data_IF_764681579170
#
_entry.id   IF_764681579170
#
_cell.length_a   1.000
_cell.length_b   1.000
_cell.length_c   1.000
_cell.angle_alpha   90.00
_cell.angle_beta   90.00
_cell.angle_gamma   90.00
#
_symmetry.space_group_name_H-M   'P 1'
#
loop_
_entity.id
_entity.type
_entity.pdbx_description
1 polymer ?
#
# COMPACT_ATOMS: atom_id res chain seq x y z
N UNK A 1 -0.24 -18.97 20.03
CA UNK A 1 -0.81 -20.63 20.04
C UNK A 1 -0.22 -21.00 21.57
N UNK A 2 -1.40 -21.63 21.89
CA UNK A 2 -1.71 -22.29 23.14
C UNK A 2 -0.40 -23.54 23.56
N UNK A 3 -0.06 -23.70 24.39
CA UNK A 3 1.00 -24.82 24.71
C UNK A 3 0.62 -26.07 24.71
N UNK A 4 0.96 -27.04 24.12
CA UNK A 4 0.58 -28.39 24.28
C UNK A 4 0.48 -29.35 25.50
N UNK A 5 0.07 -30.65 25.43
CA UNK A 5 0.15 -31.38 26.93
C UNK A 5 -1.05 -32.06 26.96
N UNK A 6 -1.15 -32.85 27.81
CA UNK A 6 -2.14 -33.99 28.10
C UNK A 6 -3.69 -33.29 27.79
N UNK A 7 -4.02 -34.30 26.94
CA UNK A 7 -5.77 -34.24 26.61
C UNK A 7 -6.42 -35.11 26.60
N UNK A 8 -8.22 -34.26 27.54
CA UNK A 8 -8.90 -35.38 28.03
C UNK A 8 -10.18 -34.93 26.78
N UNK A 9 -10.07 -34.70 25.19
CA UNK A 9 -10.98 -34.25 24.64
C UNK A 9 -11.84 -33.75 24.62
N UNK A 10 -12.11 -32.84 25.73
CA UNK A 10 -13.49 -31.92 26.32
C UNK A 10 -13.33 -31.40 26.10
N UNK A 11 -12.21 -30.22 26.04
CA UNK A 11 -12.07 -28.75 25.80
C UNK A 11 -10.43 -28.77 24.88
N UNK A 12 -10.47 -28.16 24.22
CA UNK A 12 -8.92 -28.33 23.10
C UNK A 12 -8.72 -26.92 23.12
N UNK A 13 -7.55 -26.21 22.97
CA UNK A 13 -7.01 -25.10 23.03
C UNK A 13 -7.58 -24.67 21.31
N UNK A 14 -7.88 -22.75 21.33
CA UNK A 14 -7.44 -22.90 19.76
C UNK A 14 -6.05 -22.03 19.24
N UNK A 15 -6.13 -21.91 18.49
CA UNK A 15 -5.10 -21.17 17.42
C UNK A 15 -5.19 -19.95 18.12
N UNK A 16 -3.82 -19.08 17.56
CA UNK A 16 -4.19 -17.56 17.98
C UNK A 16 -4.59 -16.84 16.93
N UNK A 17 -5.46 -16.38 17.35
CA UNK A 17 -6.14 -15.09 16.37
C UNK A 17 -5.62 -14.08 15.62
N UNK A 18 -5.53 -14.07 14.84
CA UNK A 18 -4.77 -13.06 13.79
C UNK A 18 -5.10 -11.90 13.82
N UNK A 19 -4.42 -10.67 13.82
CA UNK A 19 -4.57 -9.57 14.02
C UNK A 19 -5.54 -8.97 12.80
N UNK A 20 -6.56 -8.31 13.72
CA UNK A 20 -7.35 -7.49 12.65
C UNK A 20 -7.34 -6.27 12.79
N UNK A 21 -7.31 -5.70 10.72
CA UNK A 21 -7.03 -4.42 10.33
C UNK A 21 -7.57 -4.24 8.89
N UNK A 22 -7.90 -3.18 9.39
CA UNK A 22 -9.34 -2.51 7.94
C UNK A 22 -8.33 -0.89 7.50
N UNK A 23 -8.18 -1.12 6.25
CA UNK A 23 -7.35 0.15 5.24
C UNK A 23 -8.09 0.59 4.64
N UNK A 24 -9.07 1.71 5.15
CA UNK A 24 -9.88 2.29 4.49
C UNK A 24 -11.05 0.95 4.20
N UNK A 25 -11.54 0.52 2.93
CA UNK A 25 -12.46 -0.73 2.62
C UNK A 25 -11.25 -2.01 2.54
N UNK A 26 -10.42 -2.13 2.32
CA UNK A 26 -9.45 -2.96 2.54
C UNK A 26 -9.05 -3.51 3.67
N UNK A 27 -9.27 -5.20 4.12
CA UNK A 27 -9.75 -5.83 5.28
C UNK A 27 -8.10 -6.67 4.61
N UNK A 28 -6.53 -6.05 6.13
CA UNK A 28 -5.52 -6.66 5.75
C UNK A 28 -5.14 -7.41 6.66
N UNK A 29 -6.13 -8.59 7.39
CA UNK A 29 -6.02 -8.82 8.65
C UNK A 29 -5.20 -9.93 8.56
N UNK A 30 -4.44 -10.12 9.50
CA UNK A 30 -3.80 -11.46 9.68
C UNK A 30 -4.71 -12.73 9.49
N UNK A 31 -4.61 -14.05 9.38
CA UNK A 31 -4.85 -15.19 9.38
C UNK A 31 -4.65 -15.74 11.20
N UNK A 32 -6.25 -16.72 11.53
CA UNK A 32 -5.67 -17.68 12.60
C UNK A 32 -5.14 -18.58 12.80
N UNK A 33 -4.31 -19.19 13.46
CA UNK A 33 -3.51 -20.18 13.52
C UNK A 33 -4.21 -21.48 13.62
N UNK A 34 -3.82 -22.62 13.39
CA UNK A 34 -4.62 -23.67 13.95
C UNK A 34 -4.96 -23.91 14.59
N UNK A 35 -6.28 -24.53 14.80
CA UNK A 35 -6.73 -24.77 15.93
C UNK A 35 -6.55 -26.46 16.40
N UNK A 36 -6.39 -26.70 17.98
CA UNK A 36 -6.21 -28.72 18.02
C UNK A 36 -7.43 -28.99 18.13
N UNK A 37 -7.39 -30.27 17.09
CA UNK A 37 -8.05 -31.48 17.25
C UNK A 37 -7.79 -32.57 18.54
N UNK A 38 -8.86 -33.58 18.37
CA UNK A 38 -8.19 -34.39 19.83
C UNK A 38 -7.71 -35.37 19.00
N UNK A 39 -6.39 -35.56 19.58
CA UNK A 39 -5.22 -36.43 18.64
C UNK A 39 -5.74 -38.20 18.49
N UNK A 40 -5.55 -38.58 16.80
CA UNK A 40 -6.22 -39.27 16.60
C UNK A 40 -5.35 -40.05 15.20
N UNK A 41 -4.19 -40.97 15.58
CA UNK A 41 -3.32 -41.76 15.13
C UNK A 41 -3.66 -41.37 13.28
N UNK A 42 -2.42 -41.02 12.45
CA UNK A 42 -2.85 -40.51 11.52
C UNK A 42 -3.68 -39.33 10.70
N UNK A 43 -4.15 -38.54 11.67
CA UNK A 43 -5.54 -37.60 11.71
C UNK A 43 -4.25 -36.08 11.13
N UNK A 44 -4.64 -35.31 10.34
CA UNK A 44 -4.10 -34.24 9.87
C UNK A 44 -4.64 -33.08 10.96
N UNK A 45 -4.02 -32.54 11.58
CA UNK A 45 -4.08 -31.31 12.71
C UNK A 45 -4.50 -29.92 11.55
N UNK A 46 -5.13 -29.38 12.15
CA UNK A 46 -5.61 -28.25 11.49
C UNK A 46 -4.58 -27.11 11.36
N UNK A 47 -4.93 -26.57 9.93
CA UNK A 47 -3.65 -25.74 9.43
C UNK A 47 -4.19 -24.43 9.63
N UNK A 48 -3.24 -23.43 9.55
CA UNK A 48 -3.56 -22.21 9.63
C UNK A 48 -4.35 -21.52 8.84
N UNK A 49 -5.28 -20.40 8.83
CA UNK A 49 -5.75 -19.53 8.03
C UNK A 49 -4.94 -18.44 6.90
N UNK A 50 -5.03 -18.44 5.93
CA UNK A 50 -4.58 -17.34 4.97
C UNK A 50 -4.90 -15.99 5.59
N UNK A 51 -3.76 -15.07 5.60
CA UNK A 51 -4.15 -13.48 5.71
C UNK A 51 -5.03 -13.16 4.78
N UNK A 52 -5.54 -12.14 4.63
CA UNK A 52 -5.95 -11.09 4.12
C UNK A 52 -5.61 -10.18 3.52
N UNK A 53 -5.93 -9.56 1.82
CA UNK A 53 -6.59 -10.10 1.07
C UNK A 53 -6.07 -11.45 0.67
N UNK A 54 -7.14 -12.41 0.81
CA UNK A 54 -6.40 -14.00 0.25
C UNK A 54 -6.13 -14.05 -1.24
N UNK A 55 -6.87 -13.21 -2.04
CA UNK A 55 -6.33 -13.30 -3.89
C UNK A 55 -5.24 -11.99 -3.98
N UNK A 56 -4.77 -11.28 -3.41
CA UNK A 56 -3.96 -10.43 -3.79
C UNK A 56 -2.71 -10.22 -2.77
N UNK A 57 -2.82 -10.99 -1.78
CA UNK A 57 -1.29 -10.36 -0.96
C UNK A 57 -1.24 -10.90 0.51
N UNK A 58 -2.13 -11.81 0.90
CA UNK A 58 -2.60 -12.77 1.66
C UNK A 58 -1.93 -13.41 2.12
N UNK A 59 -0.78 -13.63 3.38
CA UNK A 59 0.24 -14.99 3.32
C UNK A 59 -0.84 -16.64 3.67
N UNK A 60 0.05 -17.47 3.01
CA UNK A 60 -1.04 -18.68 3.33
C UNK A 60 -0.80 -19.11 4.50
N UNK A 61 -1.78 -19.64 5.14
CA UNK A 61 -1.74 -20.87 6.38
C UNK A 61 -0.82 -21.79 6.61
N UNK A 62 -0.30 -21.84 7.20
CA UNK A 62 0.75 -22.88 7.86
C UNK A 62 0.03 -24.32 7.57
N UNK A 63 0.69 -25.33 7.10
CA UNK A 63 -0.11 -26.51 7.06
C UNK A 63 0.22 -27.65 8.65
N UNK A 64 -0.96 -27.97 9.21
CA UNK A 64 -1.10 -29.10 10.59
C UNK A 64 -0.05 -30.42 10.25
N UNK A 65 0.54 -30.47 11.30
CA UNK A 65 1.54 -31.96 11.66
C UNK A 65 0.43 -33.03 11.27
N UNK A 66 0.54 -34.44 11.68
CA UNK A 66 0.07 -35.57 11.99
C UNK A 66 -0.11 -35.87 13.08
N UNK A 67 -1.38 -36.88 13.60
CA UNK A 67 -0.81 -37.47 14.89
C UNK A 67 -0.06 -38.85 14.91
N UNK A 68 0.52 -39.03 16.09
CA UNK A 68 0.98 -40.03 15.99
C UNK A 68 0.09 -41.04 17.05
N UNK A 69 1.27 -42.20 17.92
CA UNK A 69 0.15 -43.12 18.84
C UNK A 69 0.81 -43.17 19.96
N UNK A 70 0.83 -43.30 21.33
CA UNK A 70 1.27 -43.97 22.37
C UNK A 70 0.86 -45.20 22.83
N UNK A 71 2.38 -46.16 23.19
CA UNK A 71 1.83 -47.99 23.04
C UNK A 71 2.85 -48.13 24.04
N UNK A 72 2.59 -48.69 24.94
CA UNK A 72 3.59 -49.74 26.30
C UNK A 72 4.02 -50.78 25.49
N UNK A 73 5.68 -50.55 25.67
CA UNK A 73 6.39 -51.30 25.05
C UNK A 73 6.72 -52.15 26.15
N UNK A 74 6.14 -53.27 26.17
CA UNK A 74 6.60 -54.54 27.20
C UNK A 74 7.76 -55.03 27.28
N UNK A 75 8.74 -54.90 26.11
CA UNK A 75 9.98 -55.62 26.24
C UNK A 75 10.78 -54.23 27.22
N UNK A 76 10.83 -53.25 26.76
CA UNK A 76 11.51 -51.45 27.68
C UNK A 76 10.36 -51.50 28.50
N UNK A 77 9.61 -52.09 29.58
CA UNK A 77 8.35 -51.21 30.59
C UNK A 77 8.08 -49.85 30.46
N UNK A 78 8.48 -49.29 28.76
CA UNK A 78 8.28 -47.79 28.68
C UNK A 78 6.84 -47.63 27.78
N UNK A 79 6.45 -46.70 27.93
CA UNK A 79 5.82 -45.93 26.96
C UNK A 79 6.44 -45.10 26.38
N UNK A 80 6.37 -45.66 24.43
CA UNK A 80 7.13 -44.94 23.24
C UNK A 80 5.88 -44.48 22.45
N UNK A 81 6.19 -42.96 22.00
CA UNK A 81 5.63 -42.54 20.76
C UNK A 81 5.97 -43.01 19.46
N UNK A 82 5.23 -43.74 18.57
CA UNK A 82 5.38 -44.32 17.28
C UNK A 82 4.46 -43.26 16.50
N UNK A 83 5.66 -42.45 16.00
CA UNK A 83 5.84 -41.61 14.60
C UNK A 83 4.77 -41.65 13.95
N UNK A 84 4.10 -40.99 12.73
CA UNK A 84 3.77 -41.88 11.45
C UNK A 84 4.34 -40.80 10.43
N UNK A 85 4.48 -41.45 9.46
CA UNK A 85 5.24 -39.98 8.60
C UNK A 85 4.79 -38.62 7.78
N UNK A 86 3.90 -38.16 9.13
CA UNK A 86 4.31 -36.86 9.15
C UNK A 86 3.46 -36.77 10.16
N UNK A 87 3.65 -37.08 11.27
CA UNK A 87 4.23 -36.69 12.36
C UNK A 87 5.47 -35.47 12.51
N UNK A 88 5.28 -33.83 12.75
CA UNK A 88 5.97 -32.90 12.45
C UNK A 88 5.38 -31.44 13.46
N UNK A 89 6.08 -31.00 13.25
CA UNK A 89 5.52 -29.63 14.09
C UNK A 89 5.11 -28.72 12.91
N UNK A 90 4.03 -27.97 13.60
CA UNK A 90 2.99 -26.89 12.54
C UNK A 90 3.87 -25.91 11.77
N UNK A 91 3.37 -25.99 10.32
CA UNK A 91 4.84 -25.31 9.45
C UNK A 91 3.98 -24.11 9.75
N UNK A 92 4.99 -22.73 9.73
CA UNK A 92 4.93 -21.61 9.87
C UNK A 92 3.68 -20.80 8.67
N UNK A 93 2.78 -19.70 9.03
CA UNK A 93 2.44 -19.11 8.24
C UNK A 93 2.98 -18.40 7.42
N UNK A 94 2.77 -18.27 5.65
CA UNK A 94 3.83 -17.07 4.80
C UNK A 94 3.81 -15.91 5.26
N UNK A 95 4.71 -15.15 4.96
CA UNK A 95 4.41 -13.42 4.60
C UNK A 95 3.50 -13.20 3.86
N UNK A 96 3.01 -11.96 4.58
CA UNK A 96 2.02 -11.33 3.70
C UNK A 96 2.75 -10.44 2.53
N UNK A 97 2.61 -10.50 1.24
CA UNK A 97 2.68 -9.60 0.48
C UNK A 97 2.76 -7.90 0.59
N UNK A 98 4.02 -7.13 0.49
CA UNK A 98 3.67 -5.98 0.71
C UNK A 98 2.76 -5.20 -0.46
N UNK A 99 2.23 -4.23 -0.64
CA UNK A 99 1.56 -3.16 -1.23
C UNK A 99 2.35 -2.42 -2.26
N UNK A 100 1.70 -2.51 -3.01
CA UNK A 100 2.48 -2.24 -4.39
C UNK A 100 2.29 -0.16 -4.54
N UNK A 101 3.34 -0.05 -4.79
CA UNK A 101 3.68 1.51 -4.80
C UNK A 101 2.91 2.57 -5.77
N UNK A 102 2.10 3.41 -5.15
CA UNK A 102 1.71 4.61 -6.07
C UNK A 102 2.83 5.25 -7.68
N UNK A 103 2.17 5.40 -8.13
CA UNK A 103 2.64 6.09 -9.55
C UNK A 103 2.35 8.06 -9.62
N UNK A 104 3.70 8.68 -9.85
CA UNK A 104 4.07 9.84 -9.91
C UNK A 104 2.88 10.52 -10.91
N UNK A 105 2.28 11.74 -10.41
CA UNK A 105 1.17 12.71 -10.81
C UNK A 105 2.37 13.52 -12.07
N UNK A 106 1.14 13.26 -13.59
CA UNK A 106 2.03 14.72 -14.79
C UNK A 106 1.75 15.52 -14.35
N UNK A 107 2.77 16.74 -14.85
CA UNK A 107 2.58 17.73 -14.95
C UNK A 107 1.87 18.94 -15.50
N UNK A 108 1.43 20.22 -15.27
CA UNK A 108 1.23 20.73 -15.85
C UNK A 108 1.22 20.79 -17.66
N UNK A 109 0.58 20.30 -18.38
CA UNK A 109 1.04 20.33 -19.87
C UNK A 109 0.94 21.44 -20.82
N UNK A 110 0.41 22.65 -20.23
CA UNK A 110 0.57 23.86 -21.03
C UNK A 110 0.94 25.40 -20.25
N UNK A 111 2.18 25.45 -20.26
CA UNK A 111 2.72 27.21 -19.88
C UNK A 111 1.65 28.70 -20.03
N UNK A 112 0.85 28.22 -21.09
CA UNK A 112 -0.21 29.12 -22.20
C UNK A 112 -1.88 28.62 -21.20
N UNK A 113 -2.46 28.11 -20.47
CA UNK A 113 -3.53 27.39 -19.85
C UNK A 113 -4.44 27.38 -21.00
N UNK A 114 -5.33 28.46 -20.60
CA UNK A 114 -6.69 28.42 -21.45
C UNK A 114 -7.44 29.78 -21.02
N UNK A 115 -8.25 30.73 -21.56
CA UNK A 115 -8.25 31.93 -21.59
C UNK A 115 -10.28 31.44 -21.33
N UNK A 116 -11.13 31.94 -20.42
CA UNK A 116 -12.23 31.53 -20.18
C UNK A 116 -13.00 33.13 -20.57
N UNK A 117 -14.34 32.87 -20.35
CA UNK A 117 -15.02 34.59 -20.00
C UNK A 117 -14.76 34.77 -19.02
N UNK A 118 -14.27 36.47 -18.86
CA UNK A 118 -14.24 37.16 -17.38
C UNK A 118 -14.99 36.94 -16.42
N UNK A 119 -16.47 36.92 -16.76
CA UNK A 119 -17.67 36.29 -15.40
C UNK A 119 -17.51 34.67 -15.11
N UNK A 120 -16.28 34.06 -15.71
CA UNK A 120 -15.82 32.60 -15.26
C UNK A 120 -14.33 32.38 -14.68
N UNK A 121 -14.05 33.62 -14.70
CA UNK A 121 -12.22 33.85 -14.12
C UNK A 121 -11.63 34.56 -14.74
N UNK A 122 -12.08 34.85 -15.85
CA UNK A 122 -10.70 35.25 -17.21
C UNK A 122 -9.82 33.94 -17.52
N UNK A 123 -8.22 34.05 -17.05
CA UNK A 123 -7.05 33.33 -17.43
C UNK A 123 -7.55 31.83 -16.23
N UNK A 124 -7.15 30.66 -16.75
CA UNK A 124 -7.18 29.57 -16.31
C UNK A 124 -6.06 28.27 -16.64
N UNK A 125 -4.72 28.35 -15.60
CA UNK A 125 -3.70 27.48 -16.17
C UNK A 125 -4.08 26.45 -15.67
N UNK A 126 -2.88 25.58 -16.60
CA UNK A 126 -2.93 24.21 -16.11
C UNK A 126 -2.41 23.57 -14.71
N UNK A 127 -2.84 23.04 -14.18
CA UNK A 127 -2.66 22.64 -13.52
C UNK A 127 -1.90 21.00 -13.55
N UNK A 128 -1.00 20.57 -12.13
CA UNK A 128 -0.76 19.21 -12.41
C UNK A 128 -1.97 18.05 -11.94
N UNK A 129 -0.84 17.06 -11.99
CA UNK A 129 -2.43 15.95 -11.64
C UNK A 129 -1.84 15.19 -10.21
N UNK A 130 -2.61 14.87 -9.70
CA UNK A 130 -2.14 14.31 -8.22
C UNK A 130 -1.34 12.73 -8.48
N UNK A 131 -0.55 12.14 -7.76
CA UNK A 131 0.27 10.76 -7.93
C UNK A 131 -1.21 9.99 -7.73
N UNK A 132 -0.71 8.74 -7.67
CA UNK A 132 -1.97 7.83 -7.22
C UNK A 132 -1.70 7.56 -5.20
N UNK A 133 -2.35 7.18 -4.78
CA UNK A 133 -1.85 6.28 -3.33
C UNK A 133 -1.18 4.92 -3.74
N UNK A 134 -0.69 4.46 -2.83
CA UNK A 134 -0.25 3.27 -2.54
C UNK A 134 -0.85 2.42 -2.63
N UNK A 135 -0.84 0.73 -2.66
CA UNK A 135 -1.58 -0.41 -2.04
C UNK A 135 -1.75 -0.75 -1.02
N UNK A 136 -2.81 -1.34 -0.13
CA UNK A 136 -2.64 -1.73 1.56
C UNK A 136 -1.49 -2.86 1.07
N UNK A 137 -1.05 -2.95 2.31
CA UNK A 137 -0.08 -4.50 2.29
C UNK A 137 -1.30 -5.93 2.69
N UNK A 138 -0.61 -7.24 2.74
CA UNK A 138 -1.80 -8.04 3.06
C UNK A 138 -0.63 -8.67 4.61
N UNK A 139 -1.92 -9.22 5.16
CA UNK A 139 -1.98 -9.80 6.87
C UNK A 139 -0.98 -11.24 6.53
N UNK A 140 -0.13 -11.60 7.45
CA UNK A 140 0.35 -12.67 7.36
C UNK A 140 -0.37 -14.12 7.72
N UNK A 141 0.07 -15.06 6.92
CA UNK A 141 -1.17 -16.33 7.20
C UNK A 141 -1.17 -16.49 8.86
N UNK A 142 -2.21 -17.38 9.27
CA UNK A 142 -1.62 -18.32 10.53
C UNK A 142 -0.98 -19.30 10.42
N UNK A 143 -0.08 -19.48 11.42
CA UNK A 143 0.95 -21.27 11.86
C UNK A 143 -0.09 -22.09 11.86
N UNK A 144 0.62 -23.47 11.66
CA UNK A 144 -0.45 -24.96 11.56
C UNK A 144 -0.08 -25.58 12.64
N UNK A 145 -0.94 -26.02 13.61
CA UNK A 145 -1.00 -26.85 14.28
C UNK A 145 0.09 -28.35 14.52
N UNK A 146 0.64 -27.98 15.53
CA UNK A 146 1.45 -29.39 15.77
C UNK A 146 0.85 -30.98 15.74
N UNK A 147 1.71 -31.79 15.66
CA UNK A 147 1.09 -33.20 15.94
C UNK A 147 1.02 -33.57 17.72
N UNK A 148 -0.19 -33.81 17.56
CA UNK A 148 -0.27 -34.66 18.95
C UNK A 148 -0.06 -36.03 18.92
N UNK A 149 -0.18 -37.22 19.67
CA UNK A 149 -0.33 -38.51 20.09
C UNK A 149 -1.88 -38.61 21.06
N UNK A 150 -2.30 -39.66 20.11
CA UNK A 150 -3.57 -40.75 20.86
C UNK A 150 -2.76 -41.75 21.37
N UNK A 151 -3.44 -41.80 22.58
CA UNK A 151 -3.04 -43.08 23.58
C UNK A 151 -3.53 -44.34 23.33
N UNK A 152 -3.06 -45.50 22.95
CA UNK A 152 -3.67 -46.26 22.15
C UNK A 152 -3.69 -47.84 23.95
N UNK A 153 -2.47 -47.40 24.63
CA UNK A 153 -3.03 -48.52 25.75
C UNK A 153 -3.15 -47.66 27.19
N UNK A 154 -4.16 -47.80 27.64
CA UNK A 154 -4.47 -47.21 28.81
C UNK A 154 -3.37 -47.01 30.13
N UNK A 155 -2.22 -48.02 29.99
CA UNK A 155 -0.59 -48.01 30.81
C UNK A 155 -0.19 -46.31 30.78
N UNK A 156 -0.58 -46.16 29.45
CA UNK A 156 0.32 -45.05 29.73
C UNK A 156 -0.31 -43.55 29.67
N UNK A 157 -1.69 -43.39 30.36
CA UNK A 157 -2.34 -42.62 30.66
C UNK A 157 -3.05 -41.75 29.69
N UNK A 158 -2.78 -40.45 28.90
CA UNK A 158 -3.63 -39.51 28.51
C UNK A 158 -3.26 -39.24 27.29
N UNK A 159 -4.33 -38.42 26.30
CA UNK A 159 -3.98 -38.13 24.91
C UNK A 159 -2.49 -37.36 24.91
N UNK A 160 -1.65 -37.14 24.04
CA UNK A 160 -0.94 -35.75 24.16
C UNK A 160 -1.03 -34.72 23.12
N UNK A 161 -1.24 -33.87 22.85
CA UNK A 161 -1.59 -32.44 22.23
C UNK A 161 -0.16 -31.79 21.66
N UNK A 162 -0.12 -31.49 20.56
CA UNK A 162 0.63 -30.60 19.95
C UNK A 162 0.60 -29.22 20.42
N UNK A 163 1.53 -28.30 20.55
CA UNK A 163 1.03 -26.70 20.73
C UNK A 163 0.33 -25.98 19.09
N UNK A 164 -0.70 -25.35 19.40
CA UNK A 164 -1.61 -24.81 18.61
C UNK A 164 -1.20 -23.51 17.79
N UNK A 165 -1.31 -23.71 16.34
CA UNK A 165 -1.07 -22.19 15.29
C UNK A 165 -0.78 -20.82 15.84
N UNK A 166 0.25 -20.08 15.42
CA UNK A 166 0.37 -18.99 16.15
C UNK A 166 -0.70 -17.92 14.58
N UNK A 167 -1.22 -16.59 15.29
CA UNK A 167 -1.74 -15.95 14.53
C UNK A 167 -1.32 -15.01 13.66
N UNK A 168 -1.68 -14.73 12.85
CA UNK A 168 -0.43 -13.67 11.49
C UNK A 168 -0.92 -12.47 11.92
N UNK A 169 0.18 -11.62 11.16
CA UNK A 169 -0.03 -10.07 11.07
C UNK A 169 -0.77 -9.73 10.53
N UNK A 170 -1.46 -8.45 10.66
CA UNK A 170 -1.91 -7.94 9.97
C UNK A 170 -1.39 -7.02 8.66
N UNK A 171 -1.41 -6.34 7.56
CA UNK A 171 -1.29 -5.68 6.71
C UNK A 171 -1.15 -4.50 6.86
N UNK A 172 -0.13 -3.33 6.24
CA UNK A 172 -0.14 -1.80 6.59
C UNK A 172 -0.51 -1.35 5.45
N UNK A 173 -1.35 -0.35 6.46
CA UNK A 173 -2.30 1.10 5.23
C UNK A 173 -1.49 1.30 4.26
N UNK A 174 -1.97 1.84 3.02
CA UNK A 174 -1.38 2.64 2.04
C UNK A 174 -0.37 4.30 2.36
N UNK A 175 0.20 4.24 1.92
CA UNK A 175 0.60 5.93 1.74
C UNK A 175 -0.65 6.55 0.89
N UNK A 176 -1.05 7.90 1.48
CA UNK A 176 -2.00 8.79 0.46
C UNK A 176 -0.97 9.56 -0.31
N UNK A 177 -1.33 10.05 -1.77
CA UNK A 177 -0.58 11.10 -2.69
C UNK A 177 -0.66 12.64 -2.28
N UNK A 178 0.10 13.34 -2.47
CA UNK A 178 -0.15 14.63 -2.25
C UNK A 178 -1.21 15.57 -3.14
N UNK A 179 -1.11 16.87 -2.74
CA UNK A 179 -2.27 17.50 -4.00
C UNK A 179 -1.01 17.86 -5.06
N UNK A 180 -1.95 18.04 -6.46
CA UNK A 180 -1.03 18.86 -7.50
C UNK A 180 -0.77 20.17 -7.21
N UNK A 181 0.21 20.47 -8.28
CA UNK A 181 0.44 21.77 -8.42
C UNK A 181 -0.51 22.80 -8.72
N UNK A 182 -0.45 24.00 -8.23
CA UNK A 182 -1.79 24.51 -8.99
C UNK A 182 -0.73 25.41 -10.00
N UNK A 183 -1.88 25.51 -11.47
CA UNK A 183 -0.96 26.48 -12.46
C UNK A 183 -0.58 27.99 -12.36
N UNK A 184 0.42 28.70 -12.55
CA UNK A 184 0.74 30.57 -12.86
C UNK A 184 -0.27 31.15 -13.28
N UNK A 185 -0.26 31.68 -12.58
CA UNK A 185 -1.28 33.38 -12.82
C UNK A 185 -0.37 33.92 -14.28
N UNK A 186 -1.67 34.35 -15.25
CA UNK A 186 -0.84 34.50 -16.44
C UNK A 186 -0.83 36.45 -16.19
N UNK A 187 0.07 36.98 -16.80
CA UNK A 187 0.16 38.51 -16.81
C UNK A 187 0.08 39.14 -18.42
N UNK A 188 -1.24 39.77 -18.55
CA UNK A 188 -1.60 40.35 -19.79
C UNK A 188 -1.68 42.01 -19.97
N UNK A 189 -1.09 42.40 -20.69
CA UNK A 189 -0.87 44.14 -20.73
C UNK A 189 -2.67 44.38 -21.43
N UNK A 190 -2.94 43.29 -22.33
CA UNK A 190 -4.58 43.57 -23.12
C UNK A 190 -4.49 42.39 -23.45
N UNK A 191 -6.50 42.23 -23.29
CA UNK A 191 -6.66 40.82 -24.14
C UNK A 191 -7.84 41.19 -24.99
N UNK A 192 -7.78 41.06 -25.93
CA UNK A 192 -8.73 40.85 -27.25
C UNK A 192 -9.39 39.57 -27.40
N UNK A 193 -10.67 39.72 -26.99
CA UNK A 193 -11.44 38.50 -27.19
C UNK A 193 -12.52 38.92 -28.59
N UNK A 194 -12.63 38.23 -29.75
CA UNK A 194 -13.97 38.53 -30.24
C UNK A 194 -12.98 38.11 -31.60
N UNK A 195 -14.03 37.89 -33.16
CA UNK A 195 -14.04 37.77 -33.81
C UNK A 195 -13.36 39.11 -35.13
N UNK A 196 -13.44 40.30 -34.28
CA UNK A 196 -13.71 41.59 -34.98
C UNK A 196 -12.51 42.45 -33.70
N UNK A 197 -11.50 42.25 -34.45
CA UNK A 197 -10.35 43.05 -34.09
C UNK A 197 -10.22 44.21 -34.03
N UNK A 198 -10.00 45.02 -32.60
CA UNK A 198 -10.20 46.93 -33.04
C UNK A 198 -8.91 47.59 -33.53
N UNK A 199 -8.83 48.16 -34.41
CA UNK A 199 -7.41 48.53 -34.30
C UNK A 199 -6.79 49.85 -33.19
N UNK A 200 -5.44 48.71 -32.97
CA UNK A 200 -4.24 49.20 -31.76
C UNK A 200 -3.29 50.45 -32.78
N UNK A 201 -3.62 51.32 -32.05
CA UNK A 201 -2.03 52.20 -32.75
C UNK A 201 -1.94 53.39 -31.37
N UNK A 202 -0.64 53.98 -31.35
CA UNK A 202 -0.28 54.70 -30.66
C UNK A 202 -0.30 54.67 -28.77
N UNK A 203 -0.58 53.01 -28.50
CA UNK A 203 -0.86 52.78 -26.69
C UNK A 203 1.04 52.38 -26.71
N UNK A 204 0.87 52.16 -25.09
CA UNK A 204 2.25 51.60 -24.45
C UNK A 204 1.63 50.52 -24.11
N UNK A 205 1.97 49.37 -24.22
CA UNK A 205 0.92 48.09 -23.68
C UNK A 205 2.21 47.41 -23.01
N UNK A 206 2.21 47.01 -21.43
CA UNK A 206 2.98 46.42 -20.61
C UNK A 206 2.24 45.38 -20.37
N UNK A 207 3.20 44.27 -20.00
CA UNK A 207 2.67 43.38 -18.94
C UNK A 207 3.83 43.02 -18.52
N UNK A 208 3.72 42.27 -16.96
CA UNK A 208 4.90 41.99 -15.92
C UNK A 208 5.00 40.52 -16.76
N UNK A 209 6.29 39.98 -15.59
CA UNK A 209 6.19 38.48 -15.56
C UNK A 209 5.27 37.79 -15.08
N UNK A 210 4.78 36.52 -15.95
CA UNK A 210 4.06 35.55 -15.40
C UNK A 210 4.39 34.71 -13.93
N UNK A 211 3.19 34.31 -13.22
CA UNK A 211 3.01 33.74 -12.29
C UNK A 211 3.73 32.51 -12.16
N UNK A 212 4.83 31.94 -11.20
CA UNK A 212 5.27 30.69 -11.05
C UNK A 212 4.08 29.46 -10.96
N UNK A 213 4.32 28.33 -11.52
CA UNK A 213 3.72 27.28 -10.96
C UNK A 213 3.70 26.47 -9.89
N UNK A 214 2.97 25.98 -9.07
CA UNK A 214 2.77 25.29 -7.58
C UNK A 214 3.46 24.08 -7.87
N UNK A 215 4.41 24.07 -6.80
CA UNK A 215 4.96 22.56 -6.57
C UNK A 215 3.93 21.55 -6.20
N UNK A 216 3.97 20.51 -6.91
CA UNK A 216 3.47 19.22 -6.79
C UNK A 216 3.66 18.84 -5.26
N UNK A 217 2.31 18.56 -4.21
CA UNK A 217 2.74 17.51 -3.19
C UNK A 217 3.71 16.23 -2.77
N UNK A 218 4.30 15.91 -1.81
CA UNK A 218 4.88 14.66 -1.49
C UNK A 218 3.92 13.59 -1.78
N UNK A 219 4.48 12.41 -2.12
CA UNK A 219 3.68 11.52 -1.67
C UNK A 219 4.09 10.64 -0.52
N UNK A 220 2.90 10.10 0.63
CA UNK A 220 2.58 9.98 1.80
C UNK A 220 3.79 8.77 1.99
N UNK A 221 4.17 7.97 2.98
CA UNK A 221 4.66 6.49 3.35
C UNK A 221 3.42 5.67 3.48
N UNK A 222 3.82 4.52 3.21
CA UNK A 222 3.32 3.38 3.72
C UNK A 222 2.92 2.84 5.50
N UNK A 223 2.23 2.46 6.21
CA UNK A 223 2.15 1.70 6.81
C UNK A 223 2.81 0.37 7.24
N UNK A 224 3.02 0.52 8.69
CA UNK A 224 3.82 -1.37 9.11
C UNK A 224 3.05 -2.20 9.04
N UNK A 225 3.83 -3.63 8.64
CA UNK A 225 2.83 -4.42 8.51
C UNK A 225 3.12 -5.22 10.10
N UNK A 226 2.60 -5.82 10.65
CA UNK A 226 2.09 -6.37 12.01
C UNK A 226 2.91 -7.62 11.84
N UNK A 227 3.59 -7.73 12.96
CA UNK A 227 4.60 -8.89 13.32
C UNK A 227 3.48 -10.12 13.57
N UNK A 228 3.64 -11.69 12.88
CA UNK A 228 3.01 -12.79 13.28
C UNK A 228 3.51 -12.85 14.99
N UNK A 229 2.23 -13.70 15.72
CA UNK A 229 2.30 -14.32 16.86
C UNK A 229 3.04 -15.80 16.97
N UNK A 230 3.61 -15.72 17.95
CA UNK A 230 4.78 -17.38 18.48
C UNK A 230 3.56 -18.23 18.60
N UNK A 231 3.76 -19.64 17.84
CA UNK A 231 3.03 -20.75 17.81
C UNK A 231 3.22 -21.39 19.46
N UNK A 232 2.06 -22.66 19.96
CA UNK A 232 1.94 -23.48 21.14
C UNK A 232 3.31 -24.01 21.19
N UNK A 233 4.17 -24.43 22.32
CA UNK A 233 5.36 -24.77 22.47
C UNK A 233 5.00 -26.11 22.99
N UNK A 234 5.60 -26.60 22.41
CA UNK A 234 5.48 -28.21 22.95
C UNK A 234 5.76 -28.51 24.45
N UNK A 235 4.74 -29.22 24.82
CA UNK A 235 4.97 -29.49 26.50
C UNK A 235 6.19 -31.13 26.47
N UNK A 236 7.00 -31.01 26.99
CA UNK A 236 8.31 -31.77 27.63
C UNK A 236 8.12 -32.45 28.95
N UNK A 237 7.42 -32.32 29.46
CA UNK A 237 6.66 -32.99 30.52
C UNK A 237 6.07 -33.98 30.61
N UNK A 238 4.43 -33.26 30.36
CA UNK A 238 2.83 -34.18 30.76
C UNK A 238 2.75 -34.39 29.36
N UNK A 239 2.99 -33.77 28.43
CA UNK A 239 2.21 -33.85 26.66
C UNK A 239 4.02 -34.43 25.68
N UNK A 240 4.54 -35.10 26.02
CA UNK A 240 5.74 -35.31 25.93
C UNK A 240 6.11 -36.01 23.88
N UNK A 241 5.27 -36.36 23.74
CA UNK A 241 5.16 -36.95 22.26
C UNK A 241 4.36 -35.54 20.99
N UNK A 242 3.73 -34.90 21.48
CA UNK A 242 3.36 -33.62 21.04
C UNK A 242 4.30 -32.73 20.82
N UNK A 243 4.38 -31.73 19.65
CA UNK A 243 5.50 -31.27 18.95
C UNK A 243 4.88 -29.57 19.10
N UNK A 244 5.74 -28.74 18.69
CA UNK A 244 5.23 -27.15 18.42
C UNK A 244 4.66 -26.69 17.64
N UNK A 245 3.74 -25.95 17.47
CA UNK A 245 3.16 -25.38 16.60
C UNK A 245 3.93 -24.35 15.89
N UNK A 246 3.07 -23.98 14.48
CA UNK A 246 4.01 -22.83 13.63
C UNK A 246 3.59 -21.53 14.38
N UNK A 247 4.67 -20.71 14.18
CA UNK A 247 4.62 -19.53 14.44
C UNK A 247 3.48 -18.69 13.06
N UNK A 248 2.80 -17.64 13.71
CA UNK A 248 2.21 -16.96 12.02
C UNK A 248 3.12 -16.35 11.38
N UNK A 249 2.97 -16.14 10.50
CA UNK A 249 3.47 -15.19 9.58
C UNK A 249 3.68 -13.53 9.43
N UNK A 250 4.14 -13.18 9.38
CA UNK A 250 4.43 -11.68 9.77
C UNK A 250 3.58 -10.48 8.41
N UNK A 251 3.13 -9.79 8.26
CA UNK A 251 2.04 -9.14 7.45
C UNK A 251 3.53 -8.53 6.01
N UNK A 252 2.92 -7.80 5.13
CA UNK A 252 3.62 -7.05 4.27
C UNK A 252 3.07 -5.58 4.80
N UNK A 253 4.16 -4.59 4.11
CA UNK A 253 3.95 -3.32 4.52
C UNK A 253 3.26 -2.56 3.66
N UNK A 254 2.59 -1.20 3.79
CA UNK A 254 1.61 -0.69 2.78
C UNK A 254 2.58 -0.14 1.82
N UNK A 255 2.42 -0.17 0.20
CA UNK A 255 2.96 0.53 -0.61
C UNK A 255 3.06 2.59 -0.16
N UNK A 256 3.94 2.80 -0.43
CA UNK A 256 4.00 4.34 -0.71
C UNK A 256 3.59 4.66 -1.60
N UNK A 257 3.37 6.20 -1.48
CA UNK A 257 2.26 6.88 -2.53
C UNK A 257 3.40 7.82 -3.74
N UNK A 258 3.08 7.53 -4.83
CA UNK A 258 3.47 8.62 -6.23
C UNK A 258 3.50 10.35 -5.25
N UNK A 259 4.34 10.91 -6.01
CA UNK A 259 4.73 12.54 -5.87
C UNK A 259 3.69 12.88 -6.57
N UNK A 260 3.21 13.96 -6.65
CA UNK A 260 2.23 14.76 -7.36
C UNK A 260 2.64 15.53 -8.32
N UNK A 261 2.24 16.02 -9.57
CA UNK A 261 3.07 17.03 -10.82
C UNK A 261 2.72 18.38 -10.50
N UNK A 262 3.91 18.88 -11.09
CA UNK A 262 3.69 20.27 -10.73
C UNK A 262 3.00 21.18 -11.32
N UNK A 263 2.69 22.59 -11.17
CA UNK A 263 1.46 23.17 -11.95
C UNK A 263 2.80 24.04 -13.31
N UNK A 264 1.69 24.07 -14.21
CA UNK A 264 2.88 25.20 -15.29
C UNK A 264 2.90 26.66 -14.77
N UNK A 265 4.23 27.41 -15.07
CA UNK A 265 4.21 28.56 -15.08
C UNK A 265 3.11 29.55 -15.93
N UNK A 266 2.58 30.50 -15.44
CA UNK A 266 1.66 31.45 -16.20
C UNK A 266 2.44 32.15 -17.33
N UNK A 267 1.74 32.91 -18.57
CA UNK A 267 2.75 33.47 -19.43
C UNK A 267 2.76 35.04 -19.01
N UNK A 268 3.57 35.50 -19.63
CA UNK A 268 3.42 36.72 -19.83
C UNK A 268 3.28 37.33 -21.43
N UNK A 269 2.41 38.02 -21.78
CA UNK A 269 1.97 38.37 -23.36
C UNK A 269 1.45 39.92 -23.20
N UNK A 270 1.98 40.86 -23.94
CA UNK A 270 1.58 42.23 -23.97
C UNK A 270 0.55 42.40 -24.18
N UNK A 271 0.24 41.35 -25.77
CA UNK A 271 -0.89 41.45 -26.21
C UNK A 271 -2.01 39.87 -26.37
N UNK A 272 -3.23 39.64 -25.82
CA UNK A 272 -3.32 38.25 -26.18
C UNK A 272 -4.86 38.11 -27.11
N UNK A 273 -4.69 37.75 -27.97
CA UNK A 273 -5.84 37.23 -28.89
C UNK A 273 -6.39 36.16 -28.46
N UNK A 274 -7.98 36.09 -28.57
CA UNK A 274 -8.40 34.73 -28.60
C UNK A 274 -9.17 34.50 -29.43
N UNK A 275 -9.53 33.49 -30.15
CA UNK A 275 -10.86 33.24 -31.09
C UNK A 275 -10.18 33.93 -32.80
N UNK A 276 -9.37 34.95 -33.12
CA UNK A 276 -8.79 34.68 -34.29
C UNK A 276 -7.57 34.51 -34.23
N UNK A 277 -6.81 34.68 -35.52
CA UNK A 277 -4.79 34.72 -35.56
C UNK A 277 -5.28 36.01 -35.86
N UNK A 278 -4.67 37.33 -35.54
CA UNK A 278 -4.64 38.52 -35.89
C UNK A 278 -3.47 37.87 -36.97
N UNK A 279 -3.47 39.73 -37.97
CA UNK A 279 -2.87 39.64 -39.14
C UNK A 279 -1.64 40.64 -39.08
N UNK A 280 -0.32 40.30 -39.38
CA UNK A 280 1.23 40.67 -38.54
C UNK A 280 0.85 42.19 -38.83
N UNK A 281 0.59 42.97 -38.98
CA UNK A 281 0.08 44.48 -39.31
C UNK A 281 -1.05 44.70 -38.24
N UNK A 282 -1.74 44.17 -37.73
CA UNK A 282 -2.97 44.09 -36.51
C UNK A 282 -2.20 45.16 -35.77
N UNK A 283 -1.32 44.87 -35.04
CA UNK A 283 -0.65 46.05 -34.57
C UNK A 283 0.39 47.11 -34.85
N UNK A 284 -0.21 48.42 -34.89
CA UNK A 284 0.01 49.15 -35.35
C UNK A 284 1.97 49.71 -35.35
N UNK A 285 3.33 49.92 -36.21
CA UNK A 285 4.33 50.05 -35.51
C UNK A 285 4.50 51.17 -34.46
N UNK A 286 3.75 51.94 -34.05
CA UNK A 286 3.56 52.67 -33.42
C UNK A 286 3.13 52.49 -31.72
N UNK A 287 2.66 51.47 -31.65
CA UNK A 287 2.59 51.02 -30.17
C UNK A 287 4.06 50.46 -29.86
N UNK A 288 3.88 50.88 -28.45
CA UNK A 288 5.38 50.53 -28.07
C UNK A 288 4.56 48.96 -27.04
N UNK A 289 5.24 47.38 -27.50
CA UNK A 289 4.86 46.25 -26.69
C UNK A 289 5.75 46.09 -26.15
N UNK A 290 5.45 45.68 -24.58
CA UNK A 290 6.31 45.18 -23.79
C UNK A 290 6.03 43.88 -22.90
N UNK A 291 6.37 42.67 -22.79
CA UNK A 291 6.09 41.42 -22.09
C UNK A 291 7.15 41.16 -21.00
N UNK A 292 6.77 40.66 -20.18
CA UNK A 292 7.76 40.12 -18.78
C UNK A 292 7.92 38.24 -19.47
N UNK A 293 8.81 37.97 -18.39
CA UNK A 293 9.60 36.57 -18.41
C UNK A 293 8.21 35.89 -18.52
N UNK A 294 8.27 34.66 -18.69
CA UNK A 294 6.87 33.25 -18.17
C UNK A 294 7.66 32.99 -17.05
N UNK A 295 6.24 32.41 -16.53
CA UNK A 295 6.80 32.12 -14.87
C UNK A 295 7.14 30.39 -14.67
N UNK A 296 8.23 30.30 -13.93
CA UNK A 296 9.08 28.90 -13.98
C UNK A 296 7.64 28.10 -14.18
N UNK A 297 8.32 26.70 -13.90
CA UNK A 297 7.26 25.62 -14.19
C UNK A 297 7.50 25.29 -12.22
N UNK A 298 6.20 24.86 -11.98
CA UNK A 298 6.50 24.17 -10.76
C UNK A 298 6.76 22.42 -10.78
N UNK A 299 7.74 22.35 -9.77
CA UNK A 299 8.73 20.81 -9.67
C UNK A 299 6.97 19.74 -9.45
N UNK A 300 7.94 18.27 -9.86
CA UNK A 300 6.57 18.26 -9.02
C UNK A 300 7.01 17.55 -7.92
N UNK A 301 6.12 16.77 -6.85
CA UNK A 301 6.70 16.14 -5.38
C UNK A 301 7.65 15.10 -5.71
N UNK A 302 8.08 14.75 -4.77
CA UNK A 302 8.64 13.31 -4.55
C UNK A 302 7.89 11.92 -4.71
N UNK A 303 7.94 11.29 -4.77
CA UNK A 303 6.88 9.60 -3.80
C UNK A 303 7.53 9.83 -2.55
N UNK A 304 6.46 9.11 -1.78
CA UNK A 304 7.00 8.60 -0.50
C UNK A 304 8.17 7.55 -0.77
N UNK A 305 8.88 7.55 0.17
CA UNK A 305 10.14 7.01 0.31
C UNK A 305 9.91 6.47 1.95
N UNK A 306 11.00 4.92 1.63
CA UNK A 306 11.18 4.21 2.52
C UNK A 306 12.43 3.65 2.50
N UNK A 307 13.30 3.12 3.93
CA UNK A 307 14.19 2.33 3.27
C UNK A 307 14.63 1.18 2.16
N UNK A 308 13.31 0.40 1.98
CA UNK A 308 13.42 -0.77 0.75
C UNK A 308 12.55 -0.23 -0.25
N UNK A 309 11.86 0.80 -0.26
CA UNK A 309 11.10 1.50 -1.61
C UNK A 309 10.71 2.96 -1.48
N UNK A 310 10.68 3.19 -2.89
CA UNK A 310 10.55 4.81 -3.31
C UNK A 310 9.53 5.02 -4.68
N UNK A 311 8.59 5.68 -4.14
CA UNK A 311 7.54 6.05 -5.30
C UNK A 311 7.96 6.66 -5.92
N UNK A 312 7.28 6.56 -7.33
CA UNK A 312 7.48 7.17 -8.49
C UNK A 312 7.26 8.87 -8.30
N UNK A 313 7.79 10.28 -8.84
CA UNK A 313 8.16 11.16 -8.22
C UNK A 313 7.11 11.59 -9.75
N UNK A 314 6.33 13.02 -8.56
CA UNK A 314 5.71 13.55 -10.08
C UNK A 314 6.76 14.42 -10.65
N UNK A 315 5.86 14.69 -12.11
CA UNK A 315 6.41 15.32 -13.24
C UNK A 315 6.65 16.64 -12.80
N UNK A 316 7.80 17.52 -13.60
CA UNK A 316 7.88 18.89 -13.47
C UNK A 316 6.38 19.56 -14.40
N UNK A 317 5.88 20.82 -14.02
CA UNK A 317 4.75 21.63 -15.22
C UNK A 317 5.71 22.00 -16.56
N UNK A 318 4.99 22.30 -17.58
CA UNK A 318 5.92 23.50 -18.79
C UNK A 318 6.15 24.84 -17.88
N UNK A 319 7.07 25.67 -18.31
CA UNK A 319 7.19 27.09 -18.16
C UNK A 319 6.74 27.91 -18.82
N UNK A 320 5.95 29.19 -18.59
CA UNK A 320 5.23 30.08 -18.92
C UNK A 320 5.45 30.66 -20.15
N UNK A 321 4.69 30.56 -21.45
CA UNK A 321 4.99 31.18 -22.67
C UNK A 321 5.18 33.04 -22.54
N UNK A 322 5.77 32.93 -23.65
CA UNK A 322 6.26 34.61 -23.84
C UNK A 322 5.87 34.67 -25.62
N UNK A 323 5.28 36.30 -25.42
CA UNK A 323 4.91 36.83 -26.84
C UNK A 323 4.74 37.90 -26.70
N UNK A 324 5.04 38.66 -27.47
CA UNK A 324 4.32 40.42 -27.74
C UNK A 324 2.41 40.30 -28.54
#
# INVERSE_FOLDING_TARGET
>A
GSKGGEADCQSLPDGGDGAYHVCGNTNVSGGDGGDQDCPFAGNIEPSGTTGRPSASGGGGGGAGGCDAYIYWDQDDSECTCIISDCWDAGKDGGRGLDGDEGIGGAGGSSGSGFWQPIAAGGWSPSSGQNGSDGEPGGGGGGGGTASGAEMYDSTCGVDHRGGTGGGGGSGGCSGLSGSAGTGGGGSFGLVVYGSNLPTLSGNDINADDGGDGGVGGDGGIGGIGGIGGIGGRRDTTNGWCGLTGGDGGDAGYGGVAGGSGGGSGGPSYAVYVQGVVPAADWASATNFLSYGIGGAAGIGGSGGATGVSDGDPGAAGAVGDQNW
#
